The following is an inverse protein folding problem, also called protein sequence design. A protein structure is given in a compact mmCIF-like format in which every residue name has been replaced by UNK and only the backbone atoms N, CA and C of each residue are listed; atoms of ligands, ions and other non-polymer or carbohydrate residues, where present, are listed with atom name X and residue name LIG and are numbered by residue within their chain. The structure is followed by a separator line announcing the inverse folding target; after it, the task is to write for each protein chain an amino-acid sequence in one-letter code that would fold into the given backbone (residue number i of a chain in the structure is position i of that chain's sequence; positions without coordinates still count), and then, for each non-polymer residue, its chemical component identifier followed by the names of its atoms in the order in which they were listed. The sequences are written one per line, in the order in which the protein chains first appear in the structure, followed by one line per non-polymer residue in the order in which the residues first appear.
data_IF_081618513457
#
_entry.id   IF_081618513457
#
_cell.length_a   1.000
_cell.length_b   1.000
_cell.length_c   1.000
_cell.angle_alpha   90.00
_cell.angle_beta   90.00
_cell.angle_gamma   90.00
#
_symmetry.space_group_name_H-M   'P 1'
#
loop_
_entity.id
_entity.type
_entity.pdbx_description
1 polymer ?
#
# COMPACT_ATOMS: atom_id res chain seq x y z
N UNK A 1 -7.29 -8.07 -58.01
CA UNK A 1 -7.52 -7.34 -57.16
C UNK A 1 -8.58 -8.14 -55.34
N UNK A 2 -8.12 -9.09 -55.47
CA UNK A 2 -8.97 -9.75 -54.68
C UNK A 2 -7.59 -10.52 -53.23
N UNK A 3 -6.35 -10.27 -53.76
CA UNK A 3 -5.08 -10.91 -53.01
C UNK A 3 -4.91 -9.43 -52.23
N UNK A 4 -5.45 -8.40 -52.39
CA UNK A 4 -5.02 -7.36 -51.39
C UNK A 4 -6.13 -7.45 -50.51
N UNK A 5 -7.30 -7.58 -50.47
CA UNK A 5 -8.58 -7.64 -49.50
C UNK A 5 -8.21 -8.89 -48.54
N UNK A 6 -7.61 -9.76 -48.77
CA UNK A 6 -7.14 -11.23 -48.08
C UNK A 6 -6.37 -10.89 -47.05
N UNK A 7 -5.70 -9.77 -47.29
CA UNK A 7 -4.21 -9.00 -46.60
C UNK A 7 -4.85 -8.40 -45.56
N UNK A 8 -5.93 -7.41 -45.91
CA UNK A 8 -6.27 -6.45 -45.27
C UNK A 8 -8.08 -7.38 -44.39
N UNK A 9 -7.90 -8.29 -44.02
CA UNK A 9 -8.93 -8.78 -43.31
C UNK A 9 -8.25 -9.53 -42.36
N UNK A 10 -7.00 -10.58 -42.57
CA UNK A 10 -5.79 -10.85 -41.59
C UNK A 10 -5.11 -9.49 -40.57
N UNK A 11 -4.82 -8.27 -41.62
CA UNK A 11 -4.56 -7.35 -40.77
C UNK A 11 -5.39 -7.06 -39.49
N UNK A 12 -6.97 -6.52 -39.64
CA UNK A 12 -7.71 -6.55 -38.79
C UNK A 12 -7.97 -7.43 -38.14
N UNK A 13 -8.63 -9.11 -38.32
CA UNK A 13 -8.42 -9.93 -37.04
C UNK A 13 -7.08 -10.20 -36.45
N UNK A 14 -5.93 -9.90 -36.61
CA UNK A 14 -5.04 -9.50 -35.65
C UNK A 14 -4.92 -8.51 -34.81
N UNK A 15 -5.58 -7.36 -35.26
CA UNK A 15 -5.16 -6.30 -34.71
C UNK A 15 -7.05 -6.78 -32.98
N UNK A 16 -7.59 -7.32 -33.61
CA UNK A 16 -8.85 -7.72 -32.21
C UNK A 16 -8.77 -8.76 -31.36
N UNK A 17 -7.80 -9.34 -31.48
CA UNK A 17 -7.39 -10.86 -30.65
C UNK A 17 -6.19 -10.38 -29.72
N UNK A 18 -5.98 -8.84 -29.35
CA UNK A 18 -4.80 -8.36 -28.69
C UNK A 18 -5.49 -7.19 -27.45
N UNK A 19 -6.29 -8.14 -26.91
CA UNK A 19 -6.57 -6.77 -25.21
C UNK A 19 -7.39 -8.05 -24.57
N UNK A 20 -7.17 -9.72 -24.46
CA UNK A 20 -7.84 -10.21 -23.55
C UNK A 20 -6.71 -11.48 -23.07
N UNK A 21 -6.04 -10.52 -22.36
CA UNK A 21 -4.80 -11.39 -21.19
C UNK A 21 -4.16 -10.36 -20.70
N UNK A 22 -4.73 -9.56 -19.88
CA UNK A 22 -3.67 -8.98 -18.39
C UNK A 22 -4.34 -8.85 -17.15
N UNK A 23 -5.47 -9.66 -17.10
CA UNK A 23 -5.87 -9.23 -15.33
C UNK A 23 -5.11 -10.20 -14.66
N UNK A 24 -4.99 -11.23 -14.93
CA UNK A 24 -3.96 -12.48 -14.00
C UNK A 24 -2.64 -13.19 -13.79
N UNK A 25 -2.29 -12.63 -15.40
CA UNK A 25 -0.57 -12.77 -15.00
C UNK A 25 0.27 -12.35 -14.35
N UNK A 26 -0.39 -10.74 -14.20
CA UNK A 26 0.25 -10.17 -13.21
C UNK A 26 0.50 -10.88 -11.38
N UNK A 27 -0.32 -11.55 -11.23
CA UNK A 27 -1.15 -11.66 -9.99
C UNK A 27 0.12 -12.73 -8.97
N UNK A 28 0.29 -13.76 -10.11
CA UNK A 28 1.08 -15.22 -10.01
C UNK A 28 2.69 -14.80 -9.41
N UNK A 29 3.09 -13.30 -10.13
CA UNK A 29 4.80 -13.27 -10.21
C UNK A 29 5.08 -12.05 -9.26
N UNK A 30 3.84 -11.33 -7.95
CA UNK A 30 4.70 -11.15 -7.07
C UNK A 30 4.83 -11.58 -5.55
N UNK A 31 4.46 -12.60 -5.40
CA UNK A 31 4.15 -13.38 -4.27
C UNK A 31 5.65 -14.49 -3.98
N UNK A 32 6.21 -14.63 -5.37
CA UNK A 32 7.61 -15.01 -5.12
C UNK A 32 8.51 -13.98 -4.75
N UNK A 33 8.75 -13.04 -5.36
CA UNK A 33 9.33 -11.89 -4.86
C UNK A 33 9.26 -11.17 -4.29
N UNK A 34 8.20 -11.17 -3.59
CA UNK A 34 7.96 -11.01 -2.10
C UNK A 34 8.44 -11.76 -0.81
N UNK A 35 8.35 -13.21 -0.96
CA UNK A 35 8.88 -14.29 -0.70
C UNK A 35 10.34 -13.80 -0.99
N UNK A 36 11.52 -13.77 -1.83
CA UNK A 36 12.75 -13.01 -1.67
C UNK A 36 13.46 -12.18 -1.13
N UNK A 37 12.38 -10.78 -0.83
CA UNK A 37 12.33 -9.71 -0.57
C UNK A 37 12.36 -9.58 1.32
N UNK A 38 11.62 -10.97 1.87
CA UNK A 38 11.22 -10.74 2.76
C UNK A 38 12.72 -11.36 3.31
N UNK A 39 13.37 -12.38 3.14
CA UNK A 39 14.23 -12.95 3.14
C UNK A 39 15.64 -12.59 2.89
N UNK A 40 15.68 -11.40 1.85
CA UNK A 40 16.72 -10.36 1.70
C UNK A 40 16.64 -9.34 3.01
N UNK A 41 15.68 -9.04 3.11
CA UNK A 41 15.52 -7.70 4.36
C UNK A 41 15.49 -8.39 5.53
N UNK A 42 15.19 -9.53 5.73
CA UNK A 42 15.56 -10.37 6.88
C UNK A 42 17.13 -11.03 7.21
N UNK A 43 18.01 -10.75 6.63
CA UNK A 43 19.41 -11.20 6.43
C UNK A 43 19.97 -10.03 6.82
N UNK A 44 19.85 -8.91 6.01
CA UNK A 44 20.25 -7.30 5.88
C UNK A 44 19.64 -7.06 8.16
N UNK A 45 19.02 -7.11 8.35
CA UNK A 45 18.17 -7.13 9.28
C UNK A 45 18.87 -7.57 10.81
N UNK A 46 19.22 -8.93 10.38
CA UNK A 46 19.93 -9.54 11.23
C UNK A 46 21.49 -9.47 10.96
N UNK A 47 21.68 -8.91 10.80
CA UNK A 47 23.58 -8.51 10.35
C UNK A 47 23.73 -7.29 10.33
N UNK A 48 22.90 -6.44 10.49
CA UNK A 48 22.72 -5.25 11.12
C UNK A 48 22.30 -4.50 11.76
N UNK A 49 21.17 -5.21 12.27
CA UNK A 49 19.96 -4.46 13.17
C UNK A 49 19.20 -3.51 12.57
N UNK A 50 18.16 -2.78 13.23
CA UNK A 50 17.49 -1.72 12.61
C UNK A 50 17.66 -0.53 12.43
N UNK A 51 17.54 0.39 11.34
CA UNK A 51 17.72 1.18 11.61
C UNK A 51 16.76 2.53 10.63
N UNK A 52 16.61 3.66 10.79
CA UNK A 52 15.63 4.68 10.00
C UNK A 52 16.08 3.88 8.66
N UNK A 53 16.96 4.55 8.22
CA UNK A 53 17.44 3.82 6.71
C UNK A 53 16.75 2.94 6.12
N UNK A 54 16.99 1.60 7.29
CA UNK A 54 16.33 0.63 6.73
C UNK A 54 14.95 0.49 6.95
N UNK A 55 13.98 0.58 7.60
CA UNK A 55 13.12 1.14 7.43
C UNK A 55 11.79 1.47 6.89
N UNK A 56 13.02 2.82 6.20
CA UNK A 56 12.69 3.91 4.96
C UNK A 56 12.93 2.52 3.49
N UNK A 57 14.00 1.94 3.55
CA UNK A 57 13.81 1.38 2.62
C UNK A 57 13.18 0.02 2.39
N UNK A 58 12.63 -0.57 3.36
CA UNK A 58 12.23 -2.34 3.53
C UNK A 58 10.75 -0.96 3.16
N UNK A 59 10.08 -0.15 3.61
CA UNK A 59 8.52 0.45 3.17
C UNK A 59 8.96 0.80 1.57
N UNK A 60 9.83 1.59 1.04
CA UNK A 60 10.25 2.08 -0.37
C UNK A 60 9.97 1.12 -1.15
N UNK A 61 10.88 -0.56 -0.66
CA UNK A 61 10.66 -1.22 -1.64
C UNK A 61 9.57 -2.39 -1.34
N UNK A 62 8.91 -2.75 -0.61
CA UNK A 62 7.55 -2.62 0.08
C UNK A 62 6.53 -2.08 -1.12
N UNK A 63 6.22 -0.83 -1.08
CA UNK A 63 5.09 0.03 -1.66
C UNK A 63 5.51 -0.38 -3.28
N UNK A 64 6.89 -0.65 -3.72
CA UNK A 64 7.01 -0.90 -5.18
C UNK A 64 6.91 -2.28 -5.36
N UNK A 65 6.14 -3.48 -4.88
CA UNK A 65 5.51 -4.93 -5.30
C UNK A 65 4.04 -4.30 -5.38
N UNK A 66 3.55 -3.27 -4.65
CA UNK A 66 2.06 -3.18 -4.55
C UNK A 66 1.65 -1.58 -6.13
N UNK A 67 -0.04 -2.40 -6.26
CA UNK A 67 -0.26 -1.05 -7.07
C UNK A 67 -1.31 -0.63 -6.24
N UNK A 68 -1.10 1.03 -7.06
CA UNK A 68 -2.57 1.69 -5.92
C UNK A 68 -3.60 1.63 -7.21
N UNK A 69 -4.82 1.56 -6.27
CA UNK A 69 -5.90 1.53 -7.64
C UNK A 69 -7.30 1.93 -6.30
N UNK A 70 -7.82 2.77 -6.39
CA UNK A 70 -9.24 3.36 -5.90
C UNK A 70 -10.16 2.75 -6.25
N UNK A 71 -10.90 2.01 -4.96
CA UNK A 71 -11.81 0.94 -5.41
C UNK A 71 -13.30 1.78 -5.43
N UNK A 72 -14.14 1.58 -6.07
CA UNK A 72 -15.99 2.23 -6.44
C UNK A 72 -16.34 2.48 -4.89
N UNK A 73 -16.45 1.37 -3.81
CA UNK A 73 -16.23 0.94 -2.57
C UNK A 73 -15.66 0.78 -2.11
N UNK A 74 -15.37 1.92 -0.74
CA UNK A 74 -14.97 1.42 0.21
C UNK A 74 -14.49 0.33 0.91
N UNK A 75 -13.70 -0.49 0.93
CA UNK A 75 -13.51 -1.77 1.55
C UNK A 75 -12.20 -2.42 1.65
N UNK A 76 -11.89 -2.64 3.55
CA UNK A 76 -10.83 -3.35 3.49
C UNK A 76 -10.21 -4.70 3.61
N UNK A 77 -9.36 -4.40 2.30
CA UNK A 77 -9.19 -5.77 1.87
C UNK A 77 -8.21 -6.90 2.98
N UNK A 78 -8.57 -8.17 3.60
CA UNK A 78 -7.97 -9.01 4.07
C UNK A 78 -7.05 -9.46 3.32
N UNK A 79 -5.50 -9.91 4.46
CA UNK A 79 -4.27 -10.06 3.71
C UNK A 79 -4.32 -11.24 2.23
N UNK A 80 -5.54 -12.31 2.43
CA UNK A 80 -5.61 -12.82 1.42
C UNK A 80 -6.44 -12.22 0.32
N UNK A 81 -7.43 -11.85 0.71
CA UNK A 81 -8.02 -10.95 -0.63
C UNK A 81 -7.33 -9.95 -1.32
N UNK A 82 -6.52 -9.54 -0.57
CA UNK A 82 -5.30 -8.26 -1.25
C UNK A 82 -4.30 -9.01 -2.79
N UNK A 83 -3.65 -10.18 -1.67
CA UNK A 83 -2.88 -11.04 -2.43
C UNK A 83 -3.91 -11.61 -4.00
N UNK A 84 -5.13 -12.22 -3.47
CA UNK A 84 -5.85 -12.51 -4.40
C UNK A 84 -6.30 -11.82 -5.66
N UNK A 85 -5.80 -10.90 -5.51
CA UNK A 85 -6.00 -9.09 -5.95
C UNK A 85 -4.96 -8.69 -6.56
N UNK A 86 -4.06 -9.60 -6.68
CA UNK A 86 -2.78 -9.13 -7.13
C UNK A 86 -1.60 -8.56 -6.29
N UNK A 87 -1.88 -7.96 -5.01
CA UNK A 87 -1.48 -6.71 -4.30
C UNK A 87 -1.85 -4.97 -4.81
N UNK A 88 -2.85 -5.11 -5.01
CA UNK A 88 -3.86 -4.19 -6.02
C UNK A 88 -4.59 -3.47 -4.90
N UNK A 89 -4.72 -2.71 -4.53
CA UNK A 89 -5.69 -1.71 -3.90
C UNK A 89 -5.57 -0.43 -3.69
N UNK A 90 -6.56 0.12 -2.67
CA UNK A 90 -6.04 1.36 -2.50
C UNK A 90 -5.52 1.89 -1.14
N UNK A 91 -5.81 2.91 -0.09
CA UNK A 91 -5.15 3.40 0.67
C UNK A 91 -5.13 2.57 2.00
N UNK A 92 -5.48 1.97 2.64
CA UNK A 92 -5.75 1.08 3.64
C UNK A 92 -5.80 -0.41 3.01
N UNK A 93 -5.60 -0.42 2.14
CA UNK A 93 -4.91 -2.51 1.92
C UNK A 93 -3.72 -2.41 1.61
N UNK A 94 -2.84 -0.93 0.96
CA UNK A 94 -1.43 -0.88 0.69
C UNK A 94 -0.90 -0.92 2.38
N UNK A 95 -1.35 -0.13 3.32
CA UNK A 95 -1.02 0.46 4.79
C UNK A 95 -1.36 -0.74 5.22
N UNK A 96 -2.16 -1.94 5.29
CA UNK A 96 -2.02 -3.29 6.35
C UNK A 96 -0.83 -3.56 5.70
N UNK A 97 -1.05 -3.42 4.18
CA UNK A 97 0.11 -4.77 3.72
C UNK A 97 1.38 -4.33 4.37
N UNK A 98 1.56 -2.91 4.27
CA UNK A 98 3.07 -2.34 4.79
C UNK A 98 3.30 -2.68 6.00
N UNK A 99 1.89 -2.73 7.19
CA UNK A 99 2.19 -3.11 8.45
C UNK A 99 2.15 -3.84 8.62
N UNK A 100 1.60 -5.21 7.86
CA UNK A 100 1.99 -6.47 8.01
C UNK A 100 3.65 -7.13 7.72
N UNK A 101 3.94 -6.59 6.74
CA UNK A 101 5.43 -6.42 6.05
C UNK A 101 6.61 -6.08 7.34
N UNK A 102 6.28 -4.93 8.04
CA UNK A 102 7.12 -4.98 8.92
C UNK A 102 7.04 -5.74 10.30
N UNK A 103 5.53 -6.38 10.49
CA UNK A 103 5.31 -7.17 11.87
C UNK A 103 6.18 -9.10 11.06
N UNK A 104 6.30 -9.29 9.74
CA UNK A 104 6.72 -10.14 9.25
C UNK A 104 8.18 -10.05 9.67
N UNK A 105 8.86 -8.75 9.58
CA UNK A 105 10.35 -8.72 9.69
C UNK A 105 10.49 -8.50 11.18
N UNK A 106 9.69 -8.71 12.03
CA UNK A 106 10.06 -8.52 13.80
C UNK A 106 10.26 -7.37 14.06
N UNK A 107 9.69 -6.35 13.36
CA UNK A 107 9.81 -4.86 13.75
C UNK A 107 9.92 -4.33 15.64
N UNK A 108 10.42 -4.15 16.35
CA UNK A 108 10.50 -4.36 17.39
C UNK A 108 9.52 -2.69 18.13
N UNK A 109 9.60 -1.80 17.01
CA UNK A 109 9.16 -0.66 17.30
C UNK A 109 7.07 -0.54 17.14
N UNK A 110 6.84 0.39 17.91
CA UNK A 110 5.53 0.41 17.46
C UNK A 110 4.67 0.89 15.74
N UNK A 111 3.83 0.37 15.12
CA UNK A 111 3.38 0.66 13.75
C UNK A 111 1.79 0.89 13.98
N UNK A 112 1.36 1.97 13.45
CA UNK A 112 -0.15 1.78 13.57
C UNK A 112 -0.88 2.69 12.02
N UNK A 113 -2.08 2.01 11.93
CA UNK A 113 -2.79 2.93 10.56
C UNK A 113 -3.06 3.84 10.85
N UNK A 114 -2.76 5.17 10.52
CA UNK A 114 -3.43 6.27 10.79
C UNK A 114 -4.46 6.84 10.19
N UNK A 115 -5.48 7.38 9.78
CA UNK A 115 -6.51 7.74 9.16
C UNK A 115 -7.07 9.34 9.34
N UNK A 116 -6.34 9.94 8.44
CA UNK A 116 -6.73 11.34 8.44
C UNK A 116 -7.95 12.10 7.23
N UNK A 117 -8.45 13.20 7.49
CA UNK A 117 -9.24 13.68 6.64
C UNK A 117 -8.29 14.52 5.49
N UNK A 118 -8.90 14.15 4.59
CA UNK A 118 -8.38 14.47 3.07
C UNK A 118 -9.24 15.48 2.37
N UNK A 119 -9.09 16.40 1.47
CA UNK A 119 -10.23 17.26 0.77
C UNK A 119 -11.09 16.41 -0.24
N UNK A 120 -11.07 15.21 -0.73
CA UNK A 120 -12.10 14.48 -1.31
C UNK A 120 -12.76 12.74 -0.22
N UNK A 121 -11.84 12.17 0.24
CA UNK A 121 -12.04 11.18 0.97
C UNK A 121 -10.85 10.84 1.95
N UNK A 122 -11.15 10.48 3.14
CA UNK A 122 -10.27 10.20 4.35
C UNK A 122 -9.15 9.01 3.31
N UNK A 123 -8.05 9.31 3.96
CA UNK A 123 -6.91 8.83 3.62
C UNK A 123 -6.20 8.05 5.01
N UNK A 124 -5.95 6.89 4.18
CA UNK A 124 -5.05 6.11 5.21
C UNK A 124 -3.65 6.30 5.16
N UNK A 125 -2.74 6.17 5.98
CA UNK A 125 -1.42 6.36 6.18
C UNK A 125 -0.77 5.58 7.14
N UNK A 126 0.65 5.03 7.24
CA UNK A 126 1.44 4.13 8.01
C UNK A 126 1.88 4.98 8.74
N UNK A 127 1.78 5.07 9.81
CA UNK A 127 2.79 6.05 10.80
C UNK A 127 3.72 4.49 11.90
N UNK A 128 4.90 4.63 11.70
CA UNK A 128 5.84 4.00 12.25
C UNK A 128 6.65 4.81 13.37
N UNK A 129 7.19 4.63 14.68
CA UNK A 129 8.03 4.33 15.51
C UNK A 129 9.37 4.36 15.28
N UNK A 130 10.28 5.10 14.60
CA UNK A 130 11.80 4.87 14.54
C UNK A 130 12.48 4.16 15.25
N UNK A 131 13.59 4.05 15.42
CA UNK A 131 14.49 3.25 16.18
C UNK A 131 15.45 3.99 16.48
N UNK A 132 14.75 5.49 16.56
CA UNK A 132 15.41 6.78 17.64
C UNK A 132 14.18 7.49 18.53
N UNK A 133 13.06 6.70 18.71
CA UNK A 133 11.72 7.12 19.16
C UNK A 133 10.63 8.04 18.91
N UNK A 134 10.97 8.42 17.52
CA UNK A 134 10.11 9.30 17.20
C UNK A 134 9.40 8.58 16.14
N UNK A 135 8.01 9.11 15.62
CA UNK A 135 7.20 9.06 14.83
C UNK A 135 7.29 9.83 13.78
N UNK A 136 7.30 8.98 12.43
CA UNK A 136 7.25 9.59 10.89
C UNK A 136 5.87 8.60 10.38
N UNK A 137 4.85 9.46 9.95
CA UNK A 137 4.09 9.03 8.72
C UNK A 137 4.13 8.92 7.64
N UNK A 138 3.95 7.53 6.74
CA UNK A 138 4.42 7.78 5.21
C UNK A 138 2.89 7.74 4.75
N UNK A 139 2.58 8.66 3.03
CA UNK A 139 1.51 8.53 2.22
C UNK A 139 1.91 7.22 1.34
N UNK A 140 1.12 6.19 1.37
CA UNK A 140 1.74 4.78 0.40
C UNK A 140 0.74 5.05 -0.75
N UNK A 141 -0.28 6.07 -1.05
CA UNK A 141 -0.60 5.87 -2.70
C UNK A 141 0.44 6.79 -3.08
N UNK A 142 1.54 7.39 -2.40
CA UNK A 142 2.29 8.27 -3.61
C UNK A 142 3.40 6.86 -3.90
N UNK A 143 4.05 7.07 -5.05
CA UNK A 143 4.92 6.36 -5.45
C UNK A 143 5.85 7.07 -5.58
N UNK A 144 7.53 7.20 -5.40
CA UNK A 144 8.03 6.27 -4.07
C UNK A 144 7.58 7.12 -2.90
N UNK A 145 7.08 6.34 -1.94
CA UNK A 145 6.40 6.34 -0.77
C UNK A 145 7.62 7.62 -0.10
N UNK A 146 6.73 8.70 0.89
CA UNK A 146 7.41 9.69 1.10
C UNK A 146 6.55 10.00 2.61
N UNK A 147 7.61 10.42 3.62
CA UNK A 147 6.86 10.51 4.78
C UNK A 147 6.76 12.29 4.77
N UNK A 148 5.64 11.86 5.38
CA UNK A 148 4.43 13.50 5.43
C UNK A 148 4.59 13.96 7.02
N UNK A 149 4.69 15.65 6.97
CA UNK A 149 5.05 16.57 7.82
C UNK A 149 3.41 16.36 8.91
N UNK A 150 3.51 15.68 10.04
CA UNK A 150 2.54 15.74 10.57
C UNK A 150 1.42 16.80 10.96
N UNK A 151 2.63 18.56 11.01
CA UNK A 151 1.72 19.45 10.82
C UNK A 151 0.48 19.65 10.09
N UNK A 152 0.77 18.95 8.77
CA UNK A 152 -0.49 18.68 7.59
C UNK A 152 -1.47 18.06 7.54
N UNK A 153 -1.61 16.96 8.74
CA UNK A 153 -2.08 16.10 8.89
C UNK A 153 -4.00 16.58 10.09
N UNK A 154 -4.81 16.27 9.75
CA UNK A 154 -5.71 16.15 10.33
C UNK A 154 -6.21 14.97 11.21
N UNK A 155 -5.59 14.55 12.17
CA UNK A 155 -5.64 12.93 12.29
C UNK A 155 -7.15 12.76 12.54
N UNK A 156 -8.08 11.62 12.32
CA UNK A 156 -9.44 11.19 12.89
C UNK A 156 -9.11 9.90 14.18
N UNK A 157 -8.59 8.94 13.72
CA UNK A 157 -8.06 7.89 14.26
C UNK A 157 -6.71 7.27 14.14
N UNK A 158 -6.11 6.32 15.18
CA UNK A 158 -5.21 5.72 14.49
C UNK A 158 -5.72 4.05 15.80
N UNK A 159 -4.50 3.11 14.97
CA UNK A 159 -5.06 1.93 15.26
C UNK A 159 -4.29 0.78 15.49
N UNK A 160 -3.79 0.08 15.90
CA UNK A 160 -2.93 -1.15 15.40
C UNK A 160 -3.73 -2.30 16.23
N UNK A 161 -3.25 -3.89 15.95
CA UNK A 161 -3.75 -4.78 16.09
C UNK A 161 -4.97 -5.08 17.88
N UNK A 162 -4.28 -3.81 18.63
CA UNK A 162 -4.91 -4.02 19.47
C UNK A 162 -5.52 -3.01 20.88
N UNK A 163 -4.91 -1.49 19.70
CA UNK A 163 -5.09 -0.28 20.27
C UNK A 163 -5.60 0.37 19.15
N UNK A 164 -7.37 0.77 19.92
CA UNK A 164 -7.89 2.70 19.02
C UNK A 164 -7.71 3.66 19.51
N UNK A 165 -6.84 4.43 18.86
CA UNK A 165 -7.15 5.98 19.67
C UNK A 165 -7.94 7.01 18.47
N UNK A 166 -8.91 7.14 18.94
CA UNK A 166 -9.55 8.56 18.54
C UNK A 166 -9.52 9.80 18.83
N UNK A 167 -9.32 10.54 17.75
CA UNK A 167 -8.76 11.93 17.83
C UNK A 167 -10.38 13.07 18.03
N UNK A 168 -9.97 13.73 18.75
CA UNK A 168 -11.44 14.51 18.98
C UNK A 168 -11.15 15.21 17.54
N UNK A 169 -12.16 15.86 16.99
CA UNK A 169 -12.08 17.80 16.36
C UNK A 169 -12.28 17.91 17.41
N UNK A 170 -10.92 19.28 17.61
CA UNK A 170 -11.43 20.30 18.34
C UNK A 170 -11.82 21.45 16.86
N UNK A 171 -13.23 21.52 17.71
CA UNK A 171 -14.27 22.10 16.71
C UNK A 171 -15.75 21.73 16.41
N UNK A 172 -15.92 20.91 17.03
CA UNK A 172 -17.64 20.39 16.59
C UNK A 172 -17.94 20.83 18.15
N UNK A 173 -18.64 22.18 18.27
CA UNK A 173 -19.60 22.55 19.31
C UNK A 173 -20.69 21.57 19.16
N UNK A 174 -21.27 20.68 19.48
CA UNK A 174 -21.91 19.82 19.49
C UNK A 174 -23.10 21.29 20.37
N UNK A 175 -24.15 21.43 19.16
CA UNK A 175 -25.51 22.53 19.68
C UNK A 175 -26.34 21.22 20.50
N UNK A 176 -26.82 21.98 21.52
CA UNK A 176 -27.72 21.37 22.25
C UNK A 176 -28.97 21.04 21.24
N UNK A 177 -29.49 20.44 20.91
CA UNK A 177 -30.91 20.66 21.38
C UNK A 177 -31.80 19.44 22.01
#
# INVERSE_FOLDING_TARGET
MEILRCFLLIFLLTAACGCAGSGTASRQKIDPIYQEKIRDWQKRIQREGWSESRVNSVLAEARGLVTYRMEIRDHWDTPRAFRGNGYSGDCEDIVVFMMGTLRRLEYPHNIRVLVVRSLFEDHALLRVEMPGGFWKAFDVASSPIRPVDPARLAPIVEFDETTVVWHSLKGSSVGKQ
#
